data_IF_424502380170
#
_entry.id   IF_424502380170
#
_cell.length_a   1.000
_cell.length_b   1.000
_cell.length_c   1.000
_cell.angle_alpha   90.00
_cell.angle_beta   90.00
_cell.angle_gamma   90.00
#
_symmetry.space_group_name_H-M   'P 1'
#
loop_
_entity.id
_entity.type
_entity.pdbx_description
1 polymer ?
#
# COMPACT_ATOMS: atom_id res chain seq x y z
N UNK A 1 0.61 -28.75 -3.90
CA UNK A 1 -0.80 -28.61 -3.26
C UNK A 1 -0.96 -27.63 -1.89
N UNK A 2 0.41 -27.55 -0.94
CA UNK A 2 0.66 -26.81 0.16
C UNK A 2 0.97 -25.70 -0.20
N UNK A 3 1.81 -25.40 -0.60
CA UNK A 3 2.41 -23.84 -1.70
C UNK A 3 0.72 -22.73 -1.76
N UNK A 4 -0.04 -23.29 -2.46
CA UNK A 4 -1.33 -22.45 -3.16
C UNK A 4 -1.79 -22.41 -1.74
N UNK A 5 -2.52 -23.50 -0.82
CA UNK A 5 -2.70 -23.29 0.26
C UNK A 5 -2.08 -22.16 1.30
N UNK A 6 -0.88 -22.14 1.27
CA UNK A 6 0.38 -21.17 1.64
C UNK A 6 -0.11 -19.89 1.28
N UNK A 7 -0.21 -19.62 -0.10
CA UNK A 7 -0.33 -18.59 -0.70
C UNK A 7 -1.63 -17.67 -0.19
N UNK A 8 -2.93 -18.86 -0.97
CA UNK A 8 -4.17 -17.89 -0.27
C UNK A 8 -4.13 -17.89 1.12
N UNK A 9 -4.17 -18.04 2.37
CA UNK A 9 -4.29 -18.07 3.61
C UNK A 9 -3.03 -16.61 4.15
N UNK A 10 -1.94 -16.19 3.22
CA UNK A 10 -1.46 -15.00 3.19
C UNK A 10 -1.88 -14.06 2.88
N UNK A 11 -2.33 -14.88 1.37
CA UNK A 11 -2.94 -13.16 1.09
C UNK A 11 -4.36 -12.86 1.63
N UNK A 12 -5.58 -13.83 2.29
CA UNK A 12 -6.51 -13.66 3.34
C UNK A 12 -6.09 -13.10 4.10
N UNK A 13 -5.33 -13.29 4.77
CA UNK A 13 -4.49 -12.36 6.15
C UNK A 13 -4.41 -10.99 5.68
N UNK A 14 -3.76 -10.75 5.07
CA UNK A 14 -3.11 -9.73 4.43
C UNK A 14 -4.31 -8.76 4.22
N UNK A 15 -5.56 -8.91 3.52
CA UNK A 15 -6.30 -9.05 3.08
C UNK A 15 -7.62 -7.79 4.46
N UNK A 16 -7.03 -9.18 5.58
CA UNK A 16 -7.72 -8.60 7.20
C UNK A 16 -7.12 -7.58 7.23
N UNK A 17 -5.87 -7.60 7.51
CA UNK A 17 -4.73 -6.89 8.29
C UNK A 17 -4.78 -5.22 6.90
N UNK A 18 -5.13 -4.99 6.40
CA UNK A 18 -5.16 -4.15 5.39
C UNK A 18 -6.13 -3.57 5.94
N UNK A 19 -7.27 -3.98 5.70
CA UNK A 19 -8.55 -3.49 6.08
C UNK A 19 -9.04 -3.06 7.25
N UNK A 20 -8.35 -3.65 8.50
CA UNK A 20 -8.02 -3.30 9.74
C UNK A 20 -7.23 -1.96 9.95
N UNK A 21 -6.37 -2.01 8.81
CA UNK A 21 -5.80 -0.78 8.80
C UNK A 21 -6.22 0.52 8.25
N UNK A 22 -7.01 0.11 7.12
CA UNK A 22 -7.63 1.18 6.41
C UNK A 22 -9.23 1.85 7.92
N UNK A 23 -9.88 0.75 8.44
CA UNK A 23 -10.35 1.40 9.54
C UNK A 23 -9.83 1.97 10.32
N UNK A 24 -8.66 1.88 10.64
CA UNK A 24 -7.61 2.53 11.75
C UNK A 24 -7.35 4.13 11.55
N UNK A 25 -6.96 4.19 10.04
CA UNK A 25 -6.76 5.38 9.35
C UNK A 25 -8.23 6.32 9.24
N UNK A 26 -9.11 5.63 9.55
CA UNK A 26 -10.53 6.16 9.12
C UNK A 26 -10.58 6.45 7.61
N UNK A 27 -10.83 5.46 6.74
CA UNK A 27 -10.76 5.13 5.55
C UNK A 27 -11.49 3.91 4.90
N UNK A 28 -12.58 3.33 5.50
CA UNK A 28 -13.01 1.85 5.29
C UNK A 28 -13.41 1.64 4.59
N UNK A 29 -13.98 2.66 3.38
CA UNK A 29 -14.36 2.39 2.17
C UNK A 29 -13.80 1.91 1.34
N UNK A 30 -12.38 2.13 1.48
CA UNK A 30 -11.27 1.48 0.47
C UNK A 30 -11.31 0.03 0.09
N UNK A 31 -11.17 -0.21 -1.10
CA UNK A 31 -11.55 -2.09 -1.59
C UNK A 31 -9.82 -2.34 -1.88
N UNK A 32 -9.68 -3.24 -0.76
CA UNK A 32 -8.06 -3.94 -0.99
C UNK A 32 -7.64 -4.88 -2.40
N UNK A 33 -7.40 -5.21 -2.79
CA UNK A 33 -7.42 -6.51 -3.91
C UNK A 33 -5.26 -6.13 -4.33
N UNK A 34 -5.60 -7.88 -4.15
CA UNK A 34 -3.80 -8.37 -4.61
C UNK A 34 -3.81 -8.73 -5.93
N UNK A 35 -1.77 -7.73 -6.00
CA UNK A 35 -1.47 -7.75 -7.22
C UNK A 35 -0.69 -9.03 -8.13
N UNK A 36 -1.46 -9.85 -8.89
CA UNK A 36 -1.21 -11.16 -9.44
C UNK A 36 -0.28 -11.10 -10.35
N UNK A 37 1.04 -11.41 -10.35
CA UNK A 37 1.75 -11.55 -11.30
C UNK A 37 2.05 -12.48 -11.79
N UNK A 38 2.35 -12.77 -13.30
CA UNK A 38 2.73 -14.59 -13.56
C UNK A 38 4.40 -14.40 -13.86
N UNK A 39 5.15 -13.41 -13.51
CA UNK A 39 6.49 -13.55 -13.78
C UNK A 39 7.34 -12.92 -12.94
N UNK A 40 8.53 -13.31 -12.18
CA UNK A 40 8.95 -12.48 -11.38
C UNK A 40 9.43 -11.18 -11.76
N UNK A 41 9.46 -10.42 -11.22
CA UNK A 41 9.93 -8.88 -11.56
C UNK A 41 11.64 -8.68 -11.55
N UNK A 42 12.35 -8.33 -12.25
CA UNK A 42 13.63 -7.95 -12.38
C UNK A 42 13.51 -6.17 -11.93
N UNK A 43 15.00 -6.42 -10.78
CA UNK A 43 14.73 -5.02 -10.65
C UNK A 43 15.98 -3.88 -11.65
N UNK A 44 15.52 -2.51 -11.19
CA UNK A 44 15.43 -1.69 -12.23
C UNK A 44 14.54 -1.15 -13.09
N UNK A 45 14.07 -1.64 -13.50
CA UNK A 45 12.49 -1.15 -14.51
C UNK A 45 11.02 -1.15 -13.78
N UNK A 46 11.02 0.29 -13.46
CA UNK A 46 9.46 0.58 -13.15
C UNK A 46 8.83 -0.54 -11.94
N UNK A 47 9.37 -1.21 -11.32
CA UNK A 47 9.00 -2.15 -10.16
C UNK A 47 7.87 -1.72 -9.52
N UNK A 48 6.21 -1.70 -9.54
CA UNK A 48 5.43 -1.05 -8.67
C UNK A 48 5.42 -2.19 -7.31
N UNK A 49 5.35 -1.55 -6.13
CA UNK A 49 4.96 -2.46 -5.38
C UNK A 49 3.49 -2.28 -4.47
N UNK A 50 2.64 -1.33 -5.26
CA UNK A 50 1.51 -1.04 -5.21
C UNK A 50 0.96 0.24 -5.94
N UNK A 51 -0.30 0.45 -6.39
CA UNK A 51 -0.89 1.39 -7.21
C UNK A 51 -2.50 1.87 -6.48
N UNK A 52 -2.59 3.21 -6.91
CA UNK A 52 -4.32 3.49 -6.34
C UNK A 52 -4.98 3.83 -7.43
N UNK A 53 -6.18 3.86 -6.88
CA UNK A 53 -7.38 4.33 -8.18
C UNK A 53 -8.02 4.81 -7.30
N UNK A 54 -8.03 6.44 -7.76
CA UNK A 54 -8.71 7.37 -6.45
C UNK A 54 -10.56 7.59 -7.50
N UNK A 55 -10.58 7.50 -8.47
CA UNK A 55 -11.72 7.34 -8.81
C UNK A 55 -12.96 5.81 -8.45
N UNK A 56 -12.12 4.75 -8.23
CA UNK A 56 -12.56 3.36 -7.70
C UNK A 56 -12.78 3.58 -6.22
N UNK A 57 -11.96 3.91 -5.54
CA UNK A 57 -11.63 4.16 -4.01
C UNK A 57 -10.67 2.79 -4.09
N UNK A 58 -9.57 2.27 -5.02
CA UNK A 58 -8.79 1.22 -4.82
C UNK A 58 -7.71 0.78 -4.65
N UNK A 59 -6.86 0.43 -3.70
CA UNK A 59 -5.89 0.05 -3.53
C UNK A 59 -5.75 -1.44 -4.42
N UNK A 60 -4.17 -1.44 -4.67
CA UNK A 60 -4.12 -2.64 -5.09
C UNK A 60 -2.16 -2.86 -4.94
N UNK A 61 -2.31 -3.91 -3.68
CA UNK A 61 -1.13 -3.85 -3.29
C UNK A 61 -0.33 -5.25 -3.89
N UNK A 62 1.18 -5.46 -4.18
CA UNK A 62 1.67 -6.42 -4.39
C UNK A 62 2.53 -7.09 -2.72
N UNK A 63 2.08 -8.52 -2.94
CA UNK A 63 2.23 -8.81 -1.20
C UNK A 63 2.59 -9.71 -1.61
N UNK A 64 3.81 -9.90 -2.22
CA UNK A 64 4.59 -11.04 -2.75
C UNK A 64 6.42 -10.43 -3.08
N UNK A 65 7.50 -10.95 -2.80
CA UNK A 65 8.80 -10.59 -3.03
C UNK A 65 8.82 -10.58 -4.65
N UNK A 66 9.95 -9.19 -5.57
CA UNK A 66 9.89 -9.26 -6.38
C UNK A 66 10.53 -10.84 -7.13
N UNK A 67 11.81 -11.09 -6.95
CA UNK A 67 12.08 -11.96 -7.52
C UNK A 67 12.10 -13.53 -7.10
N UNK A 68 11.65 -13.54 -5.91
CA UNK A 68 11.20 -15.39 -5.81
C UNK A 68 9.72 -15.49 -5.53
N UNK A 69 8.97 -14.06 -5.77
CA UNK A 69 7.49 -14.16 -5.19
C UNK A 69 7.40 -15.39 -4.29
N UNK A 70 7.92 -15.12 -3.26
CA UNK A 70 7.56 -15.84 -1.50
C UNK A 70 6.73 -14.59 -0.87
N UNK A 71 5.85 -14.63 0.30
CA UNK A 71 5.47 -14.03 0.83
C UNK A 71 5.94 -12.69 1.45
N UNK A 72 5.25 -11.89 1.28
CA UNK A 72 6.25 -10.10 1.55
C UNK A 72 5.89 -10.09 3.44
N UNK A 73 6.97 -9.56 4.27
CA UNK A 73 6.61 -9.40 5.41
C UNK A 73 5.79 -8.49 5.76
N UNK A 74 4.84 -8.84 6.46
CA UNK A 74 3.55 -7.71 6.73
C UNK A 74 3.82 -6.20 7.02
N UNK A 75 5.38 -5.64 7.90
CA UNK A 75 5.26 -4.79 7.82
C UNK A 75 6.02 -3.81 6.64
N UNK A 76 6.53 -4.46 5.85
CA UNK A 76 6.90 -4.20 4.17
C UNK A 76 4.94 -3.70 3.56
N UNK A 77 4.14 -4.56 3.95
CA UNK A 77 2.97 -4.57 2.89
C UNK A 77 1.97 -3.31 3.94
N UNK A 78 2.19 -3.20 4.79
CA UNK A 78 1.62 -1.78 5.88
C UNK A 78 2.27 -0.75 5.65
N UNK A 79 3.69 -0.51 5.39
CA UNK A 79 4.53 0.60 4.47
C UNK A 79 3.69 0.75 3.31
N UNK A 80 3.49 0.16 2.30
CA UNK A 80 2.88 -0.01 1.07
C UNK A 80 1.75 1.03 1.18
N UNK A 81 0.77 0.17 2.08
CA UNK A 81 -0.58 0.46 1.88
C UNK A 81 -0.96 1.95 2.76
N UNK A 82 0.36 2.12 3.48
CA UNK A 82 0.39 3.55 4.24
C UNK A 82 0.40 4.30 3.24
N UNK A 83 1.44 4.62 2.23
CA UNK A 83 1.85 5.28 1.43
C UNK A 83 0.23 5.50 0.38
N UNK A 84 -0.15 4.22 -0.34
CA UNK A 84 -1.12 4.67 -1.31
C UNK A 84 -2.81 4.73 -0.76
N UNK A 85 -3.05 4.65 0.94
CA UNK A 85 -3.89 5.52 1.45
C UNK A 85 -3.53 6.93 1.65
N UNK A 86 -2.57 7.40 1.60
CA UNK A 86 -2.26 9.15 1.98
C UNK A 86 -2.36 9.92 0.34
N UNK A 87 -2.60 8.70 -0.75
CA UNK A 87 -3.16 9.08 -1.90
C UNK A 87 -4.40 9.74 -2.23
N UNK A 88 -5.05 8.79 -0.83
CA UNK A 88 -6.73 9.34 -1.08
C UNK A 88 -6.66 9.95 0.00
N UNK A 89 -6.38 10.03 1.05
CA UNK A 89 -6.04 11.27 2.15
C UNK A 89 -5.67 12.56 1.78
N UNK A 90 -4.74 12.80 0.77
CA UNK A 90 -4.14 13.70 0.36
C UNK A 90 -4.05 13.95 -0.92
N UNK A 91 -5.37 14.08 -2.02
CA UNK A 91 -5.42 13.63 -3.20
C UNK A 91 -4.27 14.43 -4.17
N UNK A 92 -3.67 13.91 -5.55
CA UNK A 92 -2.97 15.11 -6.48
C UNK A 92 -3.50 16.51 -6.54
N UNK A 93 -2.98 17.53 -6.35
CA UNK A 93 -3.35 18.92 -6.85
C UNK A 93 -2.93 19.37 -8.65
N UNK A 94 -3.67 19.97 -9.15
CA UNK A 94 -2.87 20.90 -10.24
C UNK A 94 -2.28 22.47 -9.73
N UNK A 95 -0.89 22.47 -10.01
CA UNK A 95 -0.25 24.19 -9.81
C UNK A 95 0.66 24.54 -11.34
N UNK A 96 0.21 25.45 -11.06
CA UNK A 96 0.78 27.04 -12.23
C UNK A 96 2.24 26.80 -12.37
N UNK A 97 2.94 26.45 -13.00
CA UNK A 97 4.65 26.40 -12.54
C UNK A 97 5.47 26.70 -13.87
N UNK A 98 5.83 27.99 -13.84
CA UNK A 98 6.95 27.82 -14.91
C UNK A 98 6.07 28.17 -16.42
N UNK A 99 4.66 28.54 -16.55
CA UNK A 99 3.81 28.84 -17.39
C UNK A 99 2.90 27.72 -18.02
N UNK A 100 3.42 26.69 -17.11
CA UNK A 100 2.29 25.30 -16.93
C UNK A 100 1.62 25.06 -16.12
N UNK A 101 0.54 24.29 -15.98
CA UNK A 101 -0.44 23.49 -15.56
C UNK A 101 0.77 22.04 -15.22
N UNK A 102 1.26 21.69 -14.18
CA UNK A 102 1.65 20.40 -13.60
C UNK A 102 0.54 19.29 -12.39
N UNK A 103 0.77 18.60 -12.16
CA UNK A 103 0.32 17.66 -10.88
C UNK A 103 1.36 17.28 -9.95
N UNK A 104 1.08 17.60 -9.11
CA UNK A 104 1.79 17.46 -7.81
C UNK A 104 0.65 16.35 -6.93
N UNK A 105 1.82 14.96 -6.70
CA UNK A 105 1.17 14.08 -6.16
C UNK A 105 2.22 13.43 -4.84
N UNK A 106 3.17 13.94 -4.54
CA UNK A 106 3.95 13.90 -3.56
C UNK A 106 4.71 14.88 -3.21
N UNK A 107 4.20 15.71 -2.12
CA UNK A 107 4.38 16.96 -1.83
C UNK A 107 4.86 16.53 0.03
N UNK A 108 5.18 17.87 0.06
CA UNK A 108 5.50 18.02 1.90
C UNK A 108 4.57 17.55 2.71
N UNK A 109 2.81 17.74 2.78
CA UNK A 109 2.01 17.43 3.32
C UNK A 109 1.63 16.19 2.67
N UNK A 110 1.84 15.48 1.96
CA UNK A 110 1.36 14.04 1.58
C UNK A 110 2.72 12.80 2.63
N UNK A 111 3.56 13.55 2.41
CA UNK A 111 4.83 12.70 3.24
C UNK A 111 4.99 13.19 4.71
N UNK A 112 4.50 14.46 5.13
CA UNK A 112 3.40 14.10 6.79
C UNK A 112 2.61 13.29 6.77
N UNK A 113 1.92 13.30 6.14
CA UNK A 113 0.19 12.25 6.30
C UNK A 113 0.99 10.76 6.37
N UNK A 114 1.81 10.44 5.39
CA UNK A 114 2.55 9.42 5.15
C UNK A 114 2.86 8.77 6.53
N UNK A 115 4.00 9.62 7.38
CA UNK A 115 4.59 9.65 8.27
C UNK A 115 3.53 9.45 9.40
N UNK A 116 2.48 10.26 9.72
CA UNK A 116 1.09 9.80 10.80
C UNK A 116 0.65 8.56 10.61
N UNK A 117 0.33 7.92 9.58
CA UNK A 117 0.17 6.69 8.91
C UNK A 117 0.31 5.73 9.70
N UNK A 118 2.03 5.71 9.48
CA UNK A 118 3.38 4.79 9.62
C UNK A 118 2.98 4.47 11.23
N UNK A 119 3.24 6.24 12.01
CA UNK A 119 3.33 5.82 13.12
C UNK A 119 2.02 5.60 14.20
N UNK A 120 0.91 5.60 13.24
CA UNK A 120 -0.35 5.24 14.06
C UNK A 120 -0.47 3.85 14.01
N UNK A 121 0.12 3.07 12.39
CA UNK A 121 0.30 1.76 12.60
C UNK A 121 1.02 1.19 13.61
N UNK A 122 2.24 1.61 13.63
CA UNK A 122 2.79 1.15 14.43
C UNK A 122 2.57 1.09 16.26
N UNK A 123 1.79 2.29 16.02
CA UNK A 123 1.63 2.06 17.93
C UNK A 123 0.36 1.18 18.12
N UNK A 124 -0.55 0.72 17.29
CA UNK A 124 -1.59 0.23 17.37
C UNK A 124 -1.37 -1.36 17.98
N UNK A 125 -2.18 -1.56 18.87
CA UNK A 125 -2.13 -2.99 19.65
C UNK A 125 -2.14 -3.86 18.68
N UNK A 126 -2.53 -4.19 17.63
CA UNK A 126 -3.02 -5.77 16.76
C UNK A 126 -1.44 -5.51 15.79
N UNK A 127 -1.73 -4.21 15.13
CA UNK A 127 -0.47 -4.03 13.99
C UNK A 127 1.12 -4.29 14.63
N UNK A 128 1.37 -3.55 15.92
CA UNK A 128 2.71 -3.55 16.64
C UNK A 128 3.62 -4.30 16.55
N UNK A 129 2.75 -6.00 16.52
CA UNK A 129 3.69 -7.02 16.08
C UNK A 129 4.52 -7.24 15.15
N UNK A 130 3.80 -6.68 14.06
CA UNK A 130 4.76 -6.89 13.00
C UNK A 130 5.92 -5.38 12.51
N UNK A 131 5.98 -5.17 13.62
CA UNK A 131 7.23 -4.59 13.56
C UNK A 131 8.71 -4.44 14.39
N UNK A 132 8.17 -5.61 15.22
CA UNK A 132 9.07 -6.10 15.84
C UNK A 132 10.16 -6.71 15.89
#
# INVERSE_FOLDING_TARGET
MSEQKCEITHENEVIKICNYACQLLRYPKLNIEIMHRLKPVTKGRGYVLGYTNLKKNLVVLDVYTARLRKPKKISAILNVLAHEITHHQRPPYRQWHRGRWIIRQHYPRFYKQVNKNIVKIKKDKILKQYFA
#
